data_IF_860540525511
#
_entry.id   IF_860540525511
#
_cell.length_a   1.000
_cell.length_b   1.000
_cell.length_c   1.000
_cell.angle_alpha   90.00
_cell.angle_beta   90.00
_cell.angle_gamma   90.00
#
_symmetry.space_group_name_H-M   'P 1'
#
loop_
_entity.id
_entity.type
_entity.pdbx_description
1 polymer ?
#
# COMPACT_ATOMS: atom_id res chain seq x y z
N UNK A 1 -3.75 3.32 -12.20
CA UNK A 1 -2.54 2.77 -11.56
C UNK A 1 -2.07 1.42 -12.38
N UNK A 2 -1.18 0.61 -12.60
CA UNK A 2 -0.88 -0.80 -12.53
C UNK A 2 0.16 -1.12 -10.96
N UNK A 3 0.06 -2.10 -10.45
CA UNK A 3 0.77 -2.68 -9.47
C UNK A 3 2.08 -2.27 -9.10
N UNK A 4 3.01 -2.06 -10.39
CA UNK A 4 4.20 -1.56 -10.09
C UNK A 4 4.51 -0.17 -9.84
N UNK A 5 3.46 0.53 -10.44
CA UNK A 5 3.89 1.79 -10.42
C UNK A 5 3.02 2.49 -8.70
N UNK A 6 1.91 1.48 -8.59
CA UNK A 6 1.52 1.25 -7.03
C UNK A 6 2.74 1.41 -6.17
N UNK A 7 3.10 0.07 -6.08
CA UNK A 7 4.48 -0.33 -5.13
C UNK A 7 5.55 0.75 -5.28
N UNK A 8 5.74 1.33 -6.52
CA UNK A 8 6.83 2.02 -6.60
C UNK A 8 7.32 3.69 -6.05
N UNK A 9 6.09 4.06 -6.18
CA UNK A 9 5.13 5.05 -5.23
C UNK A 9 5.18 4.78 -3.76
N UNK A 10 4.61 3.87 -3.27
CA UNK A 10 4.47 3.35 -2.24
C UNK A 10 6.15 3.33 -1.61
N UNK A 11 7.10 3.01 -1.85
CA UNK A 11 8.49 2.80 -1.62
C UNK A 11 8.95 4.08 -1.70
N UNK A 12 8.71 5.23 -2.50
CA UNK A 12 9.39 6.54 -2.38
C UNK A 12 8.61 7.27 -1.61
N UNK A 13 7.46 7.22 -0.98
CA UNK A 13 7.05 7.67 0.07
C UNK A 13 7.25 7.22 1.37
N UNK A 14 7.53 5.58 1.68
CA UNK A 14 8.11 5.30 2.64
C UNK A 14 9.87 5.52 2.84
N UNK A 15 10.04 6.23 1.91
CA UNK A 15 11.95 6.93 2.13
C UNK A 15 11.88 8.31 2.75
N UNK A 16 10.30 8.78 2.48
CA UNK A 16 10.28 9.96 3.75
C UNK A 16 9.20 10.27 4.92
N UNK A 17 8.19 9.24 4.74
CA UNK A 17 7.29 8.99 6.03
C UNK A 17 7.32 7.27 6.41
N UNK A 18 7.98 7.47 7.37
CA UNK A 18 7.33 6.06 8.35
C UNK A 18 6.75 5.01 8.57
N UNK A 19 5.46 5.75 8.63
CA UNK A 19 4.36 5.20 8.36
C UNK A 19 4.08 4.09 7.04
N UNK A 20 4.33 4.94 6.23
CA UNK A 20 4.67 3.64 4.60
C UNK A 20 5.70 2.57 4.72
N UNK A 21 6.56 2.89 5.55
CA UNK A 21 7.53 1.92 5.64
C UNK A 21 7.09 0.86 6.23
N UNK A 22 5.95 0.96 7.18
CA UNK A 22 5.45 0.14 8.42
C UNK A 22 4.22 -0.47 7.33
N UNK A 23 3.60 -0.31 6.26
CA UNK A 23 2.65 -0.73 5.94
C UNK A 23 3.05 -1.35 4.99
N UNK A 24 4.46 -1.15 4.22
CA UNK A 24 4.75 -1.98 3.54
C UNK A 24 5.45 -3.79 4.11
N UNK A 25 6.25 -3.04 5.29
CA UNK A 25 6.48 -4.33 5.94
C UNK A 25 4.93 -5.00 5.56
N UNK A 26 4.12 -4.93 6.69
CA UNK A 26 3.31 -5.73 7.10
C UNK A 26 2.34 -6.10 5.55
N UNK A 27 2.31 -5.33 4.51
CA UNK A 27 2.07 -6.41 3.75
C UNK A 27 2.92 -7.08 3.12
N UNK A 28 4.31 -6.73 2.60
CA UNK A 28 5.01 -8.05 2.51
C UNK A 28 5.40 -9.01 3.59
N UNK A 29 5.27 -9.18 5.04
CA UNK A 29 4.70 -10.22 5.61
C UNK A 29 4.05 -11.26 6.01
N UNK A 30 2.58 -10.18 5.17
CA UNK A 30 1.68 -11.09 5.04
C UNK A 30 1.21 -12.26 4.04
N UNK A 31 0.13 -13.27 4.43
CA UNK A 31 0.26 -14.37 3.24
C UNK A 31 0.15 -14.05 1.74
N UNK A 32 0.75 -15.11 0.73
CA UNK A 32 0.38 -14.05 -0.57
C UNK A 32 -0.71 -13.58 -0.97
N UNK A 33 -1.98 -14.81 -0.39
CA UNK A 33 -3.27 -14.90 -1.10
C UNK A 33 -3.71 -13.13 -0.41
N UNK A 34 -3.21 -13.26 0.69
CA UNK A 34 -3.78 -11.16 1.35
C UNK A 34 -2.83 -10.18 0.91
N UNK A 35 -1.51 -10.54 0.42
CA UNK A 35 -0.83 -9.44 -0.85
C UNK A 35 -1.58 -9.36 -2.32
N UNK A 36 -1.73 -9.98 -2.51
CA UNK A 36 -2.91 -10.29 -3.59
C UNK A 36 -3.96 -9.11 -3.78
N UNK A 37 -4.62 -9.90 -2.98
CA UNK A 37 -5.78 -9.04 -2.53
C UNK A 37 -5.76 -7.38 -2.29
N UNK A 38 -4.90 -7.11 -1.48
CA UNK A 38 -4.52 -5.85 -1.35
C UNK A 38 -3.82 -4.88 -2.57
N UNK A 39 -3.17 -5.78 -3.20
CA UNK A 39 -2.76 -5.01 -4.49
C UNK A 39 -3.66 -4.85 -6.03
N UNK A 40 -4.83 -5.72 -5.69
CA UNK A 40 -6.34 -5.94 -6.41
C UNK A 40 -7.00 -4.28 -5.96
N UNK A 41 -7.24 -4.55 -4.82
CA UNK A 41 -7.77 -3.36 -4.32
C UNK A 41 -7.25 -1.89 -4.53
N UNK A 42 -6.41 -2.09 -4.24
CA UNK A 42 -5.17 -0.65 -4.65
C UNK A 42 -5.30 -0.26 -6.01
N UNK A 43 -5.38 -1.28 -7.24
CA UNK A 43 -5.84 -1.25 -8.79
C UNK A 43 -7.25 -0.72 -9.08
N UNK A 44 -7.89 -1.04 -7.88
CA UNK A 44 -9.49 -0.61 -8.37
C UNK A 44 -9.84 0.50 -8.09
N UNK A 45 -9.06 0.97 -7.14
CA UNK A 45 -9.52 1.88 -6.33
C UNK A 45 -8.42 3.02 -6.72
N UNK A 46 -9.23 4.91 -6.58
CA UNK A 46 -8.27 6.06 -6.85
C UNK A 46 -7.28 5.59 -5.71
N UNK A 47 -5.91 5.37 -5.85
CA UNK A 47 -4.79 5.30 -5.21
C UNK A 47 -4.57 5.82 -4.00
N UNK A 48 -4.84 7.30 -4.25
CA UNK A 48 -4.98 8.68 -2.82
C UNK A 48 -5.83 8.34 -2.00
N UNK A 49 -7.56 7.97 -2.81
CA UNK A 49 -8.12 7.35 -1.52
C UNK A 49 -7.93 6.03 -1.15
N UNK A 50 -7.74 4.68 -1.64
CA UNK A 50 -7.06 3.55 -0.92
C UNK A 50 -6.10 4.24 0.07
N UNK A 51 -4.84 5.12 -0.41
CA UNK A 51 -4.24 5.25 1.05
C UNK A 51 -4.66 6.07 1.95
N UNK A 52 -5.32 7.02 1.65
CA UNK A 52 -6.31 7.38 2.84
C UNK A 52 -6.91 7.05 4.02
N UNK A 53 -7.44 5.99 3.62
CA UNK A 53 -8.31 4.87 4.25
C UNK A 53 -7.35 3.84 5.03
N UNK A 54 -6.51 3.27 4.30
CA UNK A 54 -5.34 2.20 4.97
C UNK A 54 -4.76 3.14 5.94
N UNK A 55 -4.21 4.61 5.75
CA UNK A 55 -3.63 5.31 7.30
C UNK A 55 -4.67 5.31 7.74
N UNK A 56 -5.75 5.94 7.46
CA UNK A 56 -6.85 5.97 8.60
C UNK A 56 -7.23 5.36 9.76
N UNK A 57 -7.28 3.68 9.07
CA UNK A 57 -7.51 3.37 9.75
C UNK A 57 -6.38 2.65 10.81
N UNK A 58 -5.14 2.61 10.45
CA UNK A 58 -3.65 3.14 11.10
C UNK A 58 -3.77 3.56 12.39
N UNK A 59 -4.01 4.92 12.02
CA UNK A 59 -4.00 5.67 13.09
C UNK A 59 -5.33 5.39 14.02
#
# INVERSE_FOLDING_TARGET
MNRHQIENLLQTLAMSQGRYGRLLNEIYSAPEDEQERFWENMEAQNFGDAIDVVLFLES
#
